data_IF_437173981587
#
_entry.id   IF_437173981587
#
_cell.length_a   1.000
_cell.length_b   1.000
_cell.length_c   1.000
_cell.angle_alpha   90.00
_cell.angle_beta   90.00
_cell.angle_gamma   90.00
#
_symmetry.space_group_name_H-M   'P 1'
#
loop_
_entity.id
_entity.type
_entity.pdbx_description
1 polymer ?
#
# COMPACT_ATOMS: atom_id res chain seq x y z
N UNK A 1 -5.83 32.08 -8.39
CA UNK A 1 -5.52 30.80 -7.87
C UNK A 1 -5.64 29.65 -8.52
N UNK A 2 -4.03 29.27 -8.58
CA UNK A 2 -4.34 27.80 -8.99
C UNK A 2 -5.18 26.56 -7.96
N UNK A 3 -5.91 26.35 -8.11
CA UNK A 3 -6.79 25.23 -7.50
C UNK A 3 -6.31 23.89 -7.15
N UNK A 4 -6.09 23.52 -6.15
CA UNK A 4 -4.97 22.06 -6.15
C UNK A 4 -5.80 20.71 -6.60
N UNK A 5 -5.07 20.31 -7.79
CA UNK A 5 -5.61 19.72 -8.65
C UNK A 5 -5.46 18.31 -8.19
N UNK A 6 -6.86 18.10 -8.06
CA UNK A 6 -7.55 16.42 -7.20
C UNK A 6 -6.78 15.05 -8.23
N UNK A 7 -5.68 14.50 -7.85
CA UNK A 7 -4.95 12.99 -8.08
C UNK A 7 -6.80 11.97 -7.87
N UNK A 8 -6.18 11.08 -8.89
CA UNK A 8 -7.12 9.83 -8.92
C UNK A 8 -7.39 9.47 -7.48
N UNK A 9 -6.15 9.24 -6.84
CA UNK A 9 -5.79 8.55 -5.06
C UNK A 9 -6.88 9.91 -4.76
N UNK A 10 -6.29 11.00 -4.60
CA UNK A 10 -7.52 11.86 -4.11
C UNK A 10 -9.10 11.45 -4.28
N UNK A 11 -9.70 11.70 -5.13
CA UNK A 11 -10.44 11.47 -6.23
C UNK A 11 -11.54 10.11 -5.37
N UNK A 12 -10.60 8.62 -5.23
CA UNK A 12 -11.02 7.69 -4.94
C UNK A 12 -11.33 7.58 -3.41
N UNK A 13 -10.32 8.40 -2.69
CA UNK A 13 -10.40 8.45 -1.68
C UNK A 13 -11.70 9.68 -1.04
N UNK A 14 -12.07 10.52 -1.16
CA UNK A 14 -13.70 11.46 -1.11
C UNK A 14 -14.82 10.98 -1.62
N UNK A 15 -14.66 9.09 -2.79
CA UNK A 15 -15.99 8.83 -2.92
C UNK A 15 -16.10 7.98 -1.94
N UNK A 16 -15.47 7.59 -1.24
CA UNK A 16 -15.08 6.02 -0.76
C UNK A 16 -15.51 6.60 0.69
N UNK A 17 -15.01 7.81 0.66
CA UNK A 17 -15.28 8.45 2.51
C UNK A 17 -17.02 9.13 2.16
N UNK A 18 -17.21 9.94 1.68
CA UNK A 18 -18.13 10.97 1.89
C UNK A 18 -19.50 9.91 0.58
N UNK A 19 -19.18 9.75 -0.31
CA UNK A 19 -20.42 9.44 -1.25
C UNK A 19 -20.64 7.96 -0.91
N UNK A 20 -19.91 6.84 0.21
CA UNK A 20 -19.90 5.85 0.26
C UNK A 20 -19.65 4.93 -0.52
N UNK A 21 -19.21 4.97 -1.62
CA UNK A 21 -18.79 4.14 -2.84
C UNK A 21 -18.21 2.66 -2.53
N UNK A 22 -17.76 1.27 -2.70
CA UNK A 22 -17.18 0.67 -2.30
C UNK A 22 -15.88 1.31 -3.27
N UNK A 23 -14.58 0.73 -2.94
CA UNK A 23 -13.36 0.67 -3.79
C UNK A 23 -13.56 0.24 -4.86
N UNK A 24 -14.15 -0.67 -5.82
CA UNK A 24 -14.20 -1.01 -6.83
C UNK A 24 -15.31 -0.08 -7.62
N UNK A 25 -16.01 0.29 -7.24
CA UNK A 25 -17.28 1.69 -7.41
C UNK A 25 -16.36 2.52 -7.86
N UNK A 26 -15.34 3.16 -6.51
CA UNK A 26 -14.63 4.51 -6.37
C UNK A 26 -13.62 4.09 -7.98
N UNK A 27 -12.69 3.54 -7.83
CA UNK A 27 -12.23 3.38 -8.94
C UNK A 27 -12.59 2.92 -10.10
N UNK A 28 -13.43 2.56 -10.15
CA UNK A 28 -14.51 2.52 -11.70
C UNK A 28 -15.25 4.15 -12.24
N UNK A 29 -15.28 5.24 -11.04
CA UNK A 29 -15.54 6.74 -11.50
C UNK A 29 -14.57 7.63 -11.26
N UNK A 30 -13.21 7.28 -10.32
CA UNK A 30 -12.09 8.26 -10.23
C UNK A 30 -11.92 8.94 -11.60
N UNK A 31 -11.33 8.18 -12.55
CA UNK A 31 -10.60 8.36 -13.69
C UNK A 31 -11.71 9.11 -15.09
N UNK A 32 -12.81 8.86 -14.45
CA UNK A 32 -13.84 9.29 -15.99
C UNK A 32 -14.15 10.47 -15.15
N UNK A 33 -14.55 11.20 -13.66
CA UNK A 33 -14.84 12.25 -13.29
C UNK A 33 -13.91 13.33 -12.97
N UNK A 34 -12.10 13.00 -13.20
CA UNK A 34 -10.77 13.68 -13.42
C UNK A 34 -11.23 14.02 -14.70
N UNK A 35 -11.28 13.41 -15.97
CA UNK A 35 -11.24 13.58 -17.13
C UNK A 35 -12.30 14.50 -17.99
N UNK A 36 -13.77 14.32 -16.99
CA UNK A 36 -14.48 14.88 -17.13
C UNK A 36 -14.76 16.54 -16.43
N UNK A 37 -13.49 16.86 -16.17
CA UNK A 37 -13.19 18.07 -15.47
C UNK A 37 -13.66 18.33 -14.09
N UNK A 38 -13.78 17.24 -13.12
CA UNK A 38 -13.88 17.37 -11.65
C UNK A 38 -12.75 17.15 -11.09
N UNK A 39 -11.64 17.92 -11.06
CA UNK A 39 -10.58 17.89 -11.08
C UNK A 39 -10.25 18.71 -9.81
N UNK A 40 -10.83 19.36 -8.84
CA UNK A 40 -11.14 20.39 -7.67
C UNK A 40 -12.51 20.16 -6.72
N UNK A 41 -12.01 20.09 -5.87
CA UNK A 41 -13.26 20.06 -4.87
C UNK A 41 -14.39 21.73 -5.15
N UNK A 42 -13.98 22.24 -5.44
CA UNK A 42 -14.92 23.12 -5.57
C UNK A 42 -15.39 23.14 -7.26
N UNK A 43 -14.88 22.47 -8.07
CA UNK A 43 -15.67 21.98 -9.32
C UNK A 43 -16.88 20.93 -9.03
N UNK A 44 -16.08 20.00 -7.81
CA UNK A 44 -17.23 18.74 -7.52
C UNK A 44 -18.54 19.42 -6.62
N UNK A 45 -18.22 20.71 -6.07
CA UNK A 45 -18.60 21.36 -5.05
C UNK A 45 -19.77 22.42 -5.66
N UNK A 46 -19.50 22.28 -7.19
CA UNK A 46 -20.38 23.35 -8.07
C UNK A 46 -21.64 22.74 -8.57
N UNK A 47 -22.64 22.28 -7.63
CA UNK A 47 -23.82 22.12 -8.07
C UNK A 47 -23.95 20.88 -8.68
N UNK A 48 -22.82 20.05 -8.75
CA UNK A 48 -23.06 18.97 -9.78
C UNK A 48 -24.27 18.14 -9.66
N UNK A 49 -25.00 17.50 -10.77
CA UNK A 49 -26.15 17.21 -11.01
C UNK A 49 -25.98 16.14 -11.96
N UNK A 50 -27.73 14.95 -11.45
CA UNK A 50 -27.58 13.66 -11.71
C UNK A 50 -27.29 13.19 -13.27
N UNK A 51 -27.62 14.61 -14.17
CA UNK A 51 -27.95 14.64 -15.60
C UNK A 51 -26.59 15.42 -16.03
N UNK A 52 -25.58 15.98 -15.51
CA UNK A 52 -24.09 16.24 -15.56
C UNK A 52 -23.46 14.84 -15.47
N UNK A 53 -23.45 14.48 -14.10
CA UNK A 53 -22.64 12.78 -13.99
C UNK A 53 -23.19 11.78 -15.26
N UNK A 54 -24.39 11.68 -15.95
CA UNK A 54 -24.85 10.75 -16.77
C UNK A 54 -23.81 10.11 -17.52
N UNK A 55 -22.75 11.37 -18.57
CA UNK A 55 -21.99 10.41 -19.50
C UNK A 55 -21.13 10.13 -18.76
N UNK A 56 -20.47 10.54 -17.30
CA UNK A 56 -19.41 10.07 -16.68
C UNK A 56 -19.37 8.78 -16.23
N UNK A 57 -20.11 8.70 -15.24
CA UNK A 57 -21.33 7.70 -14.18
C UNK A 57 -22.51 6.58 -14.67
N UNK A 58 -21.92 5.70 -15.24
CA UNK A 58 -23.00 4.90 -16.01
C UNK A 58 -24.41 4.21 -14.83
N UNK A 59 -23.95 4.37 -13.83
CA UNK A 59 -24.78 3.47 -12.64
C UNK A 59 -25.40 4.75 -11.57
N UNK A 60 -26.73 4.51 -11.65
CA UNK A 60 -27.96 5.84 -11.40
C UNK A 60 -27.49 5.73 -9.73
N UNK A 61 -27.10 4.88 -9.33
CA UNK A 61 -27.02 4.46 -7.49
C UNK A 61 -25.77 5.59 -7.59
N UNK A 62 -24.75 5.48 -8.38
CA UNK A 62 -23.46 6.25 -8.37
C UNK A 62 -23.28 7.53 -8.30
N UNK A 63 -24.47 8.02 -9.07
CA UNK A 63 -24.42 9.44 -9.23
C UNK A 63 -25.37 10.09 -8.40
N UNK A 64 -26.25 9.53 -7.79
CA UNK A 64 -27.11 9.57 -6.58
C UNK A 64 -26.21 10.32 -5.51
N UNK A 65 -25.52 9.31 -5.08
CA UNK A 65 -24.78 9.12 -3.97
C UNK A 65 -23.16 10.32 -4.21
N UNK A 66 -22.74 10.42 -5.27
CA UNK A 66 -22.03 11.18 -5.88
C UNK A 66 -22.26 12.87 -5.14
N UNK A 67 -23.44 13.10 -6.19
CA UNK A 67 -24.38 14.46 -5.70
C UNK A 67 -24.37 14.53 -4.33
N UNK A 68 -25.46 13.65 -3.67
CA UNK A 68 -25.25 14.08 -1.83
C UNK A 68 -24.27 14.37 -1.48
N UNK A 69 -22.61 13.57 -1.48
CA UNK A 69 -22.20 14.15 -1.30
C UNK A 69 -21.28 15.39 -1.47
N UNK A 70 -21.19 15.75 -2.79
CA UNK A 70 -20.89 16.64 -3.54
C UNK A 70 -21.59 17.99 -2.88
N UNK A 71 -22.93 18.13 -2.10
CA UNK A 71 -23.93 18.72 -2.11
C UNK A 71 -22.94 19.56 -0.38
N UNK A 72 -22.76 18.48 0.44
CA UNK A 72 -21.83 18.60 1.47
C UNK A 72 -20.00 19.53 1.19
N UNK A 73 -20.26 19.61 0.40
CA UNK A 73 -18.78 20.49 0.07
C UNK A 73 -19.25 22.43 -0.45
N UNK A 74 -20.57 22.54 -0.71
CA UNK A 74 -21.10 23.98 -1.30
C UNK A 74 -21.48 24.41 0.37
N UNK A 75 -21.59 23.78 1.60
CA UNK A 75 -22.13 23.86 2.80
C UNK A 75 -20.57 24.45 3.82
N UNK A 76 -19.56 23.68 2.96
CA UNK A 76 -18.03 24.54 3.98
C UNK A 76 -17.51 25.68 3.10
N UNK A 77 -18.61 26.79 2.83
CA UNK A 77 -17.82 28.64 2.28
C UNK A 77 -17.94 28.95 3.73
N UNK A 78 -17.15 29.14 3.86
CA UNK A 78 -15.88 30.12 4.77
C UNK A 78 -16.31 30.19 6.12
N UNK A 79 -15.06 28.94 6.54
CA UNK A 79 -14.61 28.78 8.02
C UNK A 79 -13.18 28.09 8.16
N UNK A 80 -12.34 29.03 8.22
CA UNK A 80 -11.23 28.53 9.24
C UNK A 80 -11.41 28.07 10.63
N UNK A 81 -11.83 26.68 10.65
CA UNK A 81 -12.26 26.34 12.09
C UNK A 81 -12.56 24.61 11.78
N UNK A 82 -11.28 23.79 12.02
CA UNK A 82 -11.04 22.88 12.44
C UNK A 82 -12.39 22.17 13.46
N UNK A 83 -13.31 20.93 13.14
CA UNK A 83 -13.47 20.96 14.70
C UNK A 83 -12.73 19.39 15.41
N UNK A 84 -12.10 20.00 16.73
CA UNK A 84 -11.22 18.79 17.28
C UNK A 84 -11.96 17.85 17.43
N UNK A 85 -11.25 16.44 17.44
CA UNK A 85 -11.51 15.17 18.09
C UNK A 85 -10.35 15.51 18.86
N UNK A 86 -11.02 14.48 20.14
CA UNK A 86 -10.57 14.46 21.34
C UNK A 86 -9.19 13.84 21.38
N UNK A 87 -8.32 14.93 22.41
CA UNK A 87 -6.64 14.67 22.39
C UNK A 87 -6.47 13.34 23.22
N UNK A 88 -5.92 12.50 22.49
CA UNK A 88 -4.59 11.38 23.07
C UNK A 88 -3.63 11.71 22.17
N UNK A 89 -2.33 12.39 23.29
CA UNK A 89 -1.09 12.58 23.16
C UNK A 89 -0.21 13.06 21.90
N UNK A 90 -0.09 13.93 21.44
CA UNK A 90 0.95 14.10 20.26
C UNK A 90 2.37 13.16 20.62
N UNK A 91 2.00 12.00 20.78
CA UNK A 91 3.71 11.13 20.50
C UNK A 91 4.71 11.85 19.71
N UNK A 92 5.58 12.27 19.81
CA UNK A 92 6.79 12.44 18.50
C UNK A 92 6.99 10.74 18.68
N UNK A 93 7.37 10.28 17.14
CA UNK A 93 7.65 8.97 17.09
C UNK A 93 8.97 9.11 17.11
N UNK A 94 9.71 8.82 18.07
CA UNK A 94 11.79 8.56 18.15
C UNK A 94 11.35 7.27 17.34
N UNK A 95 12.02 7.28 15.63
CA UNK A 95 12.77 6.34 14.97
C UNK A 95 14.24 7.27 14.83
N UNK A 96 15.05 6.21 15.07
CA UNK A 96 16.20 6.33 14.77
C UNK A 96 16.62 5.66 13.66
N UNK A 97 16.65 6.82 12.28
CA UNK A 97 16.98 5.94 10.67
C UNK A 97 18.69 5.20 10.54
N UNK A 98 19.12 5.44 11.11
CA UNK A 98 20.24 4.15 11.40
C UNK A 98 20.16 2.88 12.02
N UNK A 99 19.51 2.98 12.79
CA UNK A 99 18.96 1.23 13.29
C UNK A 99 17.84 0.60 12.19
N UNK A 100 17.67 1.37 11.35
CA UNK A 100 16.99 0.58 10.41
C UNK A 100 18.47 0.35 8.94
N UNK A 101 19.05 0.90 9.04
CA UNK A 101 20.11 1.36 7.71
C UNK A 101 20.72 -0.16 7.15
N UNK A 102 20.13 -0.17 6.25
CA UNK A 102 20.49 -1.61 5.53
C UNK A 102 21.00 -1.03 4.09
N UNK A 103 22.07 -2.21 3.57
CA UNK A 103 22.91 -1.51 2.28
C UNK A 103 22.21 -2.88 1.45
N UNK A 104 21.85 -2.75 0.37
CA UNK A 104 21.20 -3.65 -0.27
C UNK A 104 22.42 -4.55 -0.99
N UNK A 105 22.01 -5.29 -1.39
CA UNK A 105 23.85 -6.05 -2.48
C UNK A 105 23.67 -5.46 -3.65
N UNK A 106 24.71 -5.05 -4.21
CA UNK A 106 24.64 -4.93 -5.51
C UNK A 106 25.58 -6.45 -6.67
N UNK A 107 26.28 -6.99 -6.19
CA UNK A 107 27.00 -8.00 -6.85
C UNK A 107 25.38 -9.07 -7.23
N UNK A 108 25.31 -9.14 -8.74
CA UNK A 108 24.27 -9.81 -9.65
C UNK A 108 24.79 -10.81 -9.44
N UNK A 109 25.91 -11.05 -9.31
CA UNK A 109 26.49 -13.02 -10.05
C UNK A 109 26.00 -13.29 -8.09
N UNK A 110 26.50 -12.47 -7.09
CA UNK A 110 26.76 -13.30 -5.51
C UNK A 110 25.51 -13.37 -4.77
N UNK A 111 24.20 -12.44 -5.56
CA UNK A 111 22.79 -12.65 -5.20
C UNK A 111 21.66 -13.68 -6.63
N UNK A 112 22.47 -14.09 -7.32
CA UNK A 112 21.81 -15.12 -8.16
C UNK A 112 22.63 -16.26 -8.12
N UNK A 113 23.49 -16.17 -7.17
CA UNK A 113 23.88 -17.50 -6.14
C UNK A 113 23.12 -18.04 -4.84
N UNK A 114 22.33 -17.25 -4.45
CA UNK A 114 21.81 -17.23 -3.10
C UNK A 114 20.36 -17.78 -3.64
N UNK A 115 20.18 -18.85 -2.82
CA UNK A 115 19.10 -19.55 -2.31
C UNK A 115 18.88 -19.94 -1.01
N UNK A 116 17.42 -20.56 -0.59
CA UNK A 116 17.20 -20.59 0.68
C UNK A 116 15.77 -20.94 0.74
N UNK A 117 15.82 -21.99 1.64
CA UNK A 117 14.11 -22.26 2.51
C UNK A 117 13.85 -21.83 3.21
N UNK A 118 12.64 -20.90 3.08
CA UNK A 118 12.12 -19.95 3.91
C UNK A 118 10.31 -19.88 3.55
N UNK A 119 9.52 -19.53 4.65
CA UNK A 119 7.93 -18.88 4.39
C UNK A 119 8.19 -17.67 3.55
N UNK A 120 6.52 -18.01 2.81
CA UNK A 120 5.76 -17.45 2.02
C UNK A 120 5.97 -15.58 2.73
N UNK A 121 5.24 -15.42 4.03
CA UNK A 121 5.07 -14.49 4.78
C UNK A 121 6.47 -13.48 4.88
N UNK A 122 8.02 -13.53 5.54
CA UNK A 122 9.01 -12.93 5.76
C UNK A 122 9.17 -12.77 3.41
N UNK A 123 9.17 -13.31 2.75
CA UNK A 123 9.48 -12.90 1.55
C UNK A 123 8.67 -11.81 0.54
N UNK A 124 7.20 -12.09 1.31
CA UNK A 124 5.97 -10.96 0.89
C UNK A 124 6.32 -9.60 1.47
N UNK A 125 7.26 -9.90 2.99
CA UNK A 125 6.87 -8.80 3.47
C UNK A 125 8.44 -8.03 3.09
N UNK A 126 9.56 -8.59 2.55
CA UNK A 126 10.96 -7.54 1.97
C UNK A 126 10.37 -7.12 0.40
N UNK A 127 9.47 -7.86 -0.28
CA UNK A 127 9.13 -7.46 -1.37
C UNK A 127 8.26 -6.67 -1.61
N UNK A 128 7.27 -6.23 -0.05
CA UNK A 128 6.07 -5.57 -0.36
C UNK A 128 6.84 -4.08 0.08
N UNK A 129 8.37 -4.28 1.18
CA UNK A 129 8.95 -2.98 1.43
C UNK A 129 9.73 -2.50 0.51
N UNK A 130 10.39 -3.64 -0.72
CA UNK A 130 10.97 -2.70 -1.85
C UNK A 130 10.25 -1.85 -2.84
N UNK A 131 8.91 -2.57 -2.87
CA UNK A 131 7.91 -1.98 -3.92
C UNK A 131 7.20 -1.00 -3.09
N UNK A 132 7.20 -0.43 -1.71
CA UNK A 132 6.92 0.42 -1.67
C UNK A 132 7.84 1.88 -1.71
N UNK A 133 9.83 1.25 -1.66
CA UNK A 133 10.76 2.35 -0.99
C UNK A 133 10.31 2.60 -3.02
N UNK A 134 10.59 1.92 -4.17
CA UNK A 134 10.29 2.26 -5.21
C UNK A 134 8.89 2.64 -5.82
N UNK A 135 8.08 2.79 -5.21
CA UNK A 135 6.88 4.07 -5.29
C UNK A 135 7.38 5.07 -4.49
N UNK A 136 7.94 5.63 -3.98
CA UNK A 136 8.64 6.80 -3.39
C UNK A 136 8.27 6.93 -1.84
N UNK A 137 8.17 5.96 -1.46
CA UNK A 137 8.30 5.70 0.22
C UNK A 137 9.83 5.69 0.62
N UNK A 138 9.81 6.13 1.56
CA UNK A 138 11.14 6.38 2.19
C UNK A 138 11.25 5.01 3.02
N UNK A 139 12.40 4.72 3.26
CA UNK A 139 12.54 2.98 3.98
C UNK A 139 12.00 3.03 5.15
N UNK A 140 11.94 3.87 6.34
CA UNK A 140 11.10 3.61 7.45
C UNK A 140 9.81 4.00 7.30
N UNK A 141 9.16 4.10 6.17
CA UNK A 141 7.60 4.60 5.40
C UNK A 141 7.34 2.77 5.10
N UNK A 142 7.83 2.32 4.39
CA UNK A 142 8.10 1.23 3.37
C UNK A 142 8.13 0.21 4.38
N UNK A 143 9.01 -0.15 5.20
CA UNK A 143 8.82 -1.21 6.75
C UNK A 143 7.91 -1.42 6.91
N UNK A 144 7.82 -0.25 7.32
CA UNK A 144 5.56 -0.14 8.10
C UNK A 144 4.88 -0.66 7.40
N UNK A 145 4.47 0.30 6.02
CA UNK A 145 3.50 -0.49 5.21
C UNK A 145 3.65 -1.94 5.15
N UNK A 146 5.05 -2.82 4.49
CA UNK A 146 5.19 -3.96 4.28
C UNK A 146 5.03 -4.86 5.59
N UNK A 147 4.99 -4.86 6.68
CA UNK A 147 4.57 -5.34 7.69
C UNK A 147 3.00 -5.94 8.06
N UNK A 148 2.69 -4.37 7.72
CA UNK A 148 0.68 -4.58 8.01
C UNK A 148 0.57 -5.30 6.42
N UNK A 149 0.62 -5.34 5.31
CA UNK A 149 0.66 -5.77 4.26
C UNK A 149 0.74 -7.23 4.47
N UNK A 150 2.07 -7.75 4.94
CA UNK A 150 2.01 -9.32 4.74
C UNK A 150 1.08 -9.91 6.13
N UNK A 151 1.09 -9.14 7.06
CA UNK A 151 -0.25 -9.42 8.16
C UNK A 151 -1.74 -9.37 7.98
N UNK A 152 -1.72 -8.41 6.95
CA UNK A 152 -3.46 -8.43 6.40
C UNK A 152 -3.27 -9.30 5.11
N UNK A 153 -2.55 -10.11 4.26
CA UNK A 153 -2.55 -10.99 3.49
C UNK A 153 -2.50 -12.37 4.63
N UNK A 154 -1.74 -12.89 5.42
CA UNK A 154 -1.70 -14.03 6.04
C UNK A 154 -2.92 -14.03 6.62
N UNK A 155 -3.74 -12.86 7.29
CA UNK A 155 -5.01 -13.00 7.97
C UNK A 155 -6.34 -13.59 7.45
N UNK A 156 -5.77 -13.02 5.31
CA UNK A 156 -6.85 -13.37 4.43
C UNK A 156 -6.62 -14.45 4.27
N UNK A 157 -5.74 -14.90 4.30
CA UNK A 157 -5.24 -16.42 3.56
C UNK A 157 -5.74 -17.24 5.06
N UNK A 158 -5.44 -17.20 6.29
CA UNK A 158 -6.02 -18.11 7.30
C UNK A 158 -7.34 -18.13 7.10
N UNK A 159 -8.00 -17.44 7.28
CA UNK A 159 -9.36 -16.99 6.93
C UNK A 159 -9.84 -18.30 6.11
N UNK A 160 -9.47 -17.69 4.59
CA UNK A 160 -9.92 -18.66 3.24
C UNK A 160 -9.83 -20.22 3.63
N UNK A 161 -8.74 -20.51 4.63
CA UNK A 161 -8.62 -21.92 5.11
C UNK A 161 -9.34 -22.36 5.96
N UNK A 162 -10.05 -21.59 6.77
CA UNK A 162 -10.65 -21.87 7.67
C UNK A 162 -10.17 -21.93 9.20
N UNK A 163 -8.49 -21.75 9.61
CA UNK A 163 -7.40 -21.69 10.48
C UNK A 163 -7.99 -20.17 11.16
N UNK A 164 -8.05 -18.93 10.65
CA UNK A 164 -8.78 -17.62 11.59
C UNK A 164 -10.17 -17.20 11.69
N UNK A 165 -10.66 -17.48 12.76
CA UNK A 165 -11.90 -16.65 12.85
C UNK A 165 -11.96 -15.39 12.72
N UNK A 166 -13.04 -15.02 11.70
CA UNK A 166 -13.73 -13.83 11.63
C UNK A 166 -14.01 -13.44 12.83
N UNK A 167 -13.00 -12.66 14.10
CA UNK A 167 -13.36 -11.60 15.28
C UNK A 167 -12.81 -10.58 14.65
N UNK A 168 -13.88 -9.78 15.06
CA UNK A 168 -13.24 -8.08 14.85
C UNK A 168 -12.82 -7.37 13.47
N UNK A 169 -13.21 -7.43 12.61
CA UNK A 169 -12.67 -6.95 11.05
C UNK A 169 -12.47 -5.77 11.45
N UNK A 170 -11.23 -5.17 12.07
CA UNK A 170 -10.85 -3.43 12.31
C UNK A 170 -10.16 -2.72 11.47
N UNK A 171 -10.27 -3.48 10.34
CA UNK A 171 -9.06 -3.22 9.14
C UNK A 171 -10.08 -2.11 8.08
N UNK A 172 -11.10 -2.02 8.39
CA UNK A 172 -12.19 -1.48 7.58
C UNK A 172 -12.49 -0.02 8.13
N UNK A 173 -13.14 0.22 9.40
CA UNK A 173 -13.09 1.19 10.10
C UNK A 173 -11.48 2.02 10.17
N UNK A 174 -10.44 1.40 10.13
CA UNK A 174 -9.40 1.97 10.45
C UNK A 174 -9.10 2.51 8.87
N UNK A 175 -9.05 2.11 7.52
CA UNK A 175 -8.99 2.57 6.66
C UNK A 175 -10.05 3.55 6.49
N UNK A 176 -10.86 3.85 6.75
CA UNK A 176 -12.13 5.21 6.70
C UNK A 176 -11.44 6.15 7.47
N UNK A 177 -10.34 5.82 8.58
CA UNK A 177 -9.93 6.72 9.59
C UNK A 177 -8.28 7.57 9.54
N UNK A 178 -8.05 6.58 8.15
CA UNK A 178 -6.99 6.86 7.76
C UNK A 178 -6.16 7.24 6.73
N UNK A 179 -4.30 7.70 6.22
CA UNK A 179 -4.48 8.52 5.18
C UNK A 179 -4.22 6.39 4.42
N UNK A 180 -4.94 6.30 4.04
CA UNK A 180 -4.58 4.45 3.26
C UNK A 180 -3.91 4.16 2.30
N UNK A 181 -2.79 3.56 2.19
CA UNK A 181 -2.32 3.80 1.30
C UNK A 181 -2.70 2.67 -0.20
N UNK A 182 -2.30 2.34 -1.27
CA UNK A 182 -2.72 1.58 -2.26
C UNK A 182 -0.92 0.81 -2.50
N UNK A 183 -1.23 -0.07 -1.90
CA UNK A 183 0.05 -1.30 -2.01
C UNK A 183 0.09 -2.57 -2.45
N UNK A 184 0.39 -3.26 -4.01
CA UNK A 184 0.24 -4.44 -4.27
C UNK A 184 -1.43 -4.87 -4.72
N UNK A 185 -2.21 -3.56 -5.19
CA UNK A 185 -3.98 -3.63 -5.23
C UNK A 185 -4.07 -4.04 -4.17
N UNK A 186 -3.90 -3.54 -2.87
CA UNK A 186 -4.09 -3.78 -1.24
C UNK A 186 -4.30 -2.17 -1.04
N UNK A 187 -5.01 -1.72 -0.21
CA UNK A 187 -5.25 -0.37 0.56
C UNK A 187 -4.53 -1.24 2.09
N UNK A 188 -4.01 -0.26 2.46
CA UNK A 188 -3.07 -0.63 4.17
C UNK A 188 -3.46 1.01 4.47
N UNK A 189 -4.17 0.40 6.15
CA UNK A 189 -3.59 1.79 6.60
C UNK A 189 -3.06 2.45 7.22
N UNK A 190 -3.05 3.83 7.18
CA UNK A 190 -1.51 4.28 7.40
C UNK A 190 -1.80 5.84 8.09
N UNK A 191 -1.30 6.26 9.15
CA UNK A 191 -1.33 7.64 9.61
C UNK A 191 -0.08 8.68 8.86
N UNK A 192 0.18 9.45 8.50
CA UNK A 192 1.05 10.97 8.43
C UNK A 192 1.51 10.85 10.15
N UNK A 193 2.78 10.67 10.56
CA UNK A 193 3.05 10.51 12.03
C UNK A 193 4.27 11.74 12.06
N UNK A 194 4.40 13.01 12.41
CA UNK A 194 5.82 13.91 12.97
C UNK A 194 6.81 12.69 13.89
N UNK A 195 7.92 12.84 12.70
CA UNK A 195 9.16 12.31 13.23
C UNK A 195 9.85 13.38 14.19
N UNK A 196 10.67 12.68 14.80
CA UNK A 196 11.54 13.84 15.60
C UNK A 196 12.26 14.40 14.81
N UNK A 197 12.92 13.42 13.65
CA UNK A 197 14.31 13.95 12.73
C UNK A 197 14.11 14.56 11.52
N UNK A 198 12.48 14.72 11.15
CA UNK A 198 12.01 14.82 9.87
C UNK A 198 11.13 15.81 9.85
N UNK A 199 11.19 17.40 8.87
CA UNK A 199 11.08 18.07 8.61
C UNK A 199 9.18 17.96 7.95
N UNK A 200 9.31 16.92 7.85
CA UNK A 200 8.09 16.27 6.66
C UNK A 200 7.15 15.19 7.94
N UNK A 201 5.86 15.46 7.89
CA UNK A 201 5.27 14.01 8.37
C UNK A 201 5.32 12.94 7.49
N UNK A 202 6.07 11.94 7.92
CA UNK A 202 5.63 10.76 7.24
C UNK A 202 4.88 9.40 7.43
N UNK A 203 4.44 8.47 6.55
CA UNK A 203 3.30 7.48 6.78
C UNK A 203 3.74 6.45 7.73
N UNK A 204 3.27 6.10 8.62
CA UNK A 204 3.48 4.81 9.41
C UNK A 204 1.85 4.23 9.58
N UNK A 205 2.40 2.74 8.76
CA UNK A 205 1.08 1.76 8.99
C UNK A 205 0.29 1.79 10.10
N UNK A 206 -0.88 1.34 10.09
CA UNK A 206 -1.84 1.11 11.44
C UNK A 206 -1.30 0.06 11.96
N UNK A 207 -1.46 -0.88 12.68
CA UNK A 207 -1.56 -2.31 13.35
C UNK A 207 -3.75 -2.40 13.36
N UNK A 208 -3.49 -3.92 13.19
CA UNK A 208 -5.30 -4.19 14.00
C UNK A 208 -5.79 -3.40 15.12
N UNK A 209 -4.42 -3.41 16.00
CA UNK A 209 -5.31 -2.25 17.02
C UNK A 209 -4.86 -1.17 17.53
N UNK A 210 -4.96 -0.06 15.73
CA UNK A 210 -5.09 1.38 15.68
C UNK A 210 -3.88 1.63 16.27
N UNK A 211 -2.46 0.76 16.38
CA UNK A 211 -1.21 1.40 16.80
C UNK A 211 -0.69 1.48 16.10
N UNK A 212 0.38 2.61 15.24
CA UNK A 212 1.85 3.09 14.13
C UNK A 212 2.65 1.40 14.45
N UNK A 213 2.97 1.09 13.26
CA UNK A 213 3.98 0.49 13.67
C UNK A 213 5.21 0.89 13.21
N UNK A 214 5.83 0.48 14.47
CA UNK A 214 7.21 0.69 14.31
C UNK A 214 8.20 -0.06 13.10
N UNK A 215 9.05 0.88 12.29
CA UNK A 215 9.78 0.54 10.99
C UNK A 215 10.77 -0.84 11.41
N UNK A 216 11.19 -0.92 12.60
CA UNK A 216 11.80 -1.90 13.01
C UNK A 216 11.36 -2.96 13.19
N UNK A 217 10.32 -3.07 13.98
CA UNK A 217 9.48 -4.95 13.68
C UNK A 217 9.47 -5.42 12.21
N UNK A 218 9.41 -4.81 11.55
CA UNK A 218 9.33 -5.29 9.87
C UNK A 218 10.83 -5.51 9.44
N UNK A 219 11.64 -4.86 10.36
CA UNK A 219 13.59 -4.90 9.96
C UNK A 219 14.16 -6.22 10.74
N UNK A 220 13.38 -6.22 11.55
CA UNK A 220 14.01 -7.10 12.75
C UNK A 220 13.28 -8.74 12.50
N UNK A 221 11.78 -8.93 11.87
CA UNK A 221 11.22 -10.13 11.46
C UNK A 221 12.03 -10.32 10.04
N UNK A 222 12.50 -9.48 9.31
CA UNK A 222 13.20 -10.02 8.01
C UNK A 222 14.43 -10.59 8.19
N UNK A 223 14.95 -9.77 9.63
CA UNK A 223 17.04 -9.85 9.68
C UNK A 223 16.52 -11.73 10.52
N UNK A 224 15.78 -11.81 11.36
CA UNK A 224 15.13 -13.09 11.66
C UNK A 224 15.11 -14.37 10.70
N UNK A 225 13.76 -13.85 9.94
CA UNK A 225 13.92 -14.82 8.95
C UNK A 225 14.85 -15.57 7.83
N UNK A 226 16.06 -14.36 7.45
CA UNK A 226 16.80 -14.81 6.81
C UNK A 226 18.09 -14.90 7.61
N UNK A 227 17.88 -15.10 8.18
CA UNK A 227 19.58 -15.61 8.85
C UNK A 227 20.58 -14.56 9.03
N UNK A 228 20.11 -13.47 9.10
CA UNK A 228 20.82 -12.13 9.63
C UNK A 228 20.86 -11.09 8.11
N UNK A 229 21.69 -10.31 8.56
CA UNK A 229 21.51 -8.80 7.40
C UNK A 229 22.22 -8.79 6.33
N UNK A 230 23.13 -9.73 6.37
CA UNK A 230 23.98 -10.17 4.87
C UNK A 230 23.00 -11.09 4.12
N UNK A 231 22.54 -12.03 4.88
CA UNK A 231 21.71 -13.08 3.44
C UNK A 231 20.32 -12.20 3.46
N UNK A 232 19.28 -10.86 4.27
CA UNK A 232 19.05 -10.41 3.93
C UNK A 232 19.36 -9.44 2.73
N UNK A 233 20.43 -8.67 2.91
CA UNK A 233 21.16 -7.63 1.82
C UNK A 233 21.03 -8.32 0.21
N UNK A 234 21.54 -9.54 0.39
CA UNK A 234 20.96 -10.70 -1.14
C UNK A 234 19.83 -10.35 -1.30
N UNK A 235 18.96 -10.57 -0.66
CA UNK A 235 17.04 -10.97 -1.10
C UNK A 235 16.96 -9.43 -1.60
N UNK A 236 17.36 -8.51 -0.84
CA UNK A 236 16.66 -7.13 -0.80
C UNK A 236 17.20 -6.47 -2.06
N UNK A 237 18.39 -6.86 -2.59
CA UNK A 237 19.26 -6.31 -4.01
C UNK A 237 19.01 -7.24 -5.04
N UNK A 238 18.38 -8.23 -4.47
CA UNK A 238 17.63 -9.17 -5.72
C UNK A 238 16.04 -8.46 -6.29
N UNK A 239 15.98 -8.56 -5.13
CA UNK A 239 14.41 -7.78 -5.33
C UNK A 239 14.52 -6.45 -5.87
N UNK A 240 15.62 -5.84 -5.44
CA UNK A 240 15.44 -4.25 -5.94
C UNK A 240 15.78 -4.00 -7.87
N UNK A 241 16.47 -5.03 -7.98
CA UNK A 241 17.06 -5.42 -9.60
C UNK A 241 15.21 -5.35 -10.28
N UNK A 242 14.91 -6.83 -9.24
CA UNK A 242 13.54 -6.86 -9.94
C UNK A 242 12.39 -5.77 -10.07
N UNK A 243 12.29 -4.94 -9.15
CA UNK A 243 11.47 -3.38 -9.03
C UNK A 243 11.55 -2.25 -9.41
N UNK A 244 13.35 -2.34 -9.52
CA UNK A 244 13.55 -1.63 -10.94
C UNK A 244 13.23 -1.57 -12.67
N UNK A 245 13.10 -2.87 -12.65
CA UNK A 245 13.00 -3.15 -14.17
C UNK A 245 10.95 -2.63 -14.58
N UNK A 246 10.41 -1.97 -13.52
CA UNK A 246 9.28 -2.15 -12.89
C UNK A 246 8.99 -0.46 -13.65
N UNK A 247 7.25 0.16 -14.41
CA UNK A 247 7.33 1.74 -14.31
C UNK A 247 6.67 2.25 -13.11
N UNK A 248 6.67 3.52 -12.85
CA UNK A 248 5.79 3.65 -11.57
C UNK A 248 4.12 3.58 -11.56
N UNK A 249 4.01 3.41 -12.44
CA UNK A 249 2.33 3.47 -13.12
C UNK A 249 1.96 1.97 -12.40
N UNK A 250 3.01 0.71 -12.69
CA UNK A 250 3.12 -1.02 -12.60
C UNK A 250 3.54 -0.64 -11.28
N UNK A 251 4.55 0.18 -10.29
CA UNK A 251 4.40 0.01 -8.77
C UNK A 251 3.16 0.73 -7.82
N UNK A 252 2.74 1.32 -8.53
CA UNK A 252 1.91 2.57 -7.76
C UNK A 252 0.46 2.25 -7.90
N UNK A 253 0.01 1.74 -9.12
CA UNK A 253 -1.08 1.61 -9.73
C UNK A 253 -1.52 0.05 -10.17
N UNK A 254 -1.08 -0.76 -9.75
CA UNK A 254 -1.16 -2.29 -10.89
C UNK A 254 -1.15 -3.47 -9.46
N UNK A 255 -1.74 -4.70 -10.04
CA UNK A 255 -1.66 -5.88 -9.25
C UNK A 255 -0.22 -6.42 -9.85
N UNK A 256 0.53 -5.90 -10.57
CA UNK A 256 1.76 -6.32 -11.45
C UNK A 256 3.11 -6.83 -10.62
N UNK A 257 3.25 -6.42 -9.07
CA UNK A 257 4.34 -6.78 -8.53
C UNK A 257 3.64 -7.59 -7.51
N UNK A 258 2.63 -7.79 -7.55
CA UNK A 258 2.05 -9.17 -6.42
C UNK A 258 2.35 -10.11 -7.18
N UNK A 259 1.99 -10.02 -8.71
CA UNK A 259 1.64 -11.23 -9.41
C UNK A 259 3.11 -11.12 -10.20
N UNK A 260 4.24 -10.94 -9.76
CA UNK A 260 5.65 -11.51 -9.79
C UNK A 260 5.85 -11.73 -8.80
N UNK A 261 5.41 -11.53 -7.82
CA UNK A 261 5.49 -12.73 -6.36
C UNK A 261 4.98 -13.88 -6.37
N UNK A 262 3.87 -14.06 -7.47
CA UNK A 262 3.33 -15.22 -7.29
C UNK A 262 4.38 -16.46 -8.18
N UNK A 263 5.28 -15.33 -9.06
CA UNK A 263 6.13 -16.24 -9.93
C UNK A 263 7.05 -16.87 -8.82
N UNK A 264 7.89 -16.01 -8.24
CA UNK A 264 9.21 -16.18 -7.21
C UNK A 264 8.72 -16.97 -6.33
N UNK A 265 7.51 -16.50 -5.20
CA UNK A 265 7.57 -16.81 -4.03
C UNK A 265 8.00 -18.39 -3.79
N UNK A 266 8.02 -18.76 -2.33
CA UNK A 266 8.29 -20.36 -2.65
C UNK A 266 7.41 -21.26 -2.49
N UNK A 267 7.79 -21.98 -3.29
CA UNK A 267 6.45 -23.37 -3.82
C UNK A 267 6.18 -24.01 -1.96
N UNK A 268 5.42 -24.58 -1.93
CA UNK A 268 4.53 -25.05 -0.79
C UNK A 268 3.37 -25.93 -1.16
N UNK A 269 2.75 -26.66 -0.34
CA UNK A 269 1.63 -27.17 -0.11
C UNK A 269 0.44 -26.64 -0.48
N UNK A 270 -0.53 -26.86 -1.18
CA UNK A 270 -2.07 -26.49 -1.42
C UNK A 270 -2.45 -26.62 0.08
N UNK A 271 -3.70 -25.63 0.02
CA UNK A 271 -4.28 -25.79 1.17
C UNK A 271 -3.75 -25.81 2.91
N UNK A 272 -3.98 -26.64 3.77
CA UNK A 272 -3.60 -26.26 5.01
C UNK A 272 -2.49 -26.69 5.33
N UNK A 273 -2.23 -27.76 4.50
CA UNK A 273 -0.23 -28.42 4.49
C UNK A 273 0.31 -27.41 4.08
N UNK A 274 0.65 -26.43 3.72
CA UNK A 274 1.18 -25.52 2.97
C UNK A 274 1.29 -23.95 3.77
N UNK A 275 0.14 -24.42 4.54
CA UNK A 275 0.08 -22.94 5.55
C UNK A 275 1.40 -23.17 6.57
N UNK A 276 2.23 -21.98 6.78
CA UNK A 276 3.54 -22.04 7.59
C UNK A 276 4.53 -22.58 7.29
N UNK A 277 4.47 -23.45 6.20
CA UNK A 277 5.45 -24.26 5.13
C UNK A 277 6.74 -23.47 5.10
N UNK A 278 7.45 -24.04 4.62
CA UNK A 278 9.13 -23.32 4.61
C UNK A 278 9.34 -24.17 2.75
N UNK A 279 9.41 -23.47 1.71
CA UNK A 279 9.95 -23.45 0.61
C UNK A 279 11.08 -23.19 -0.16
N UNK A 280 11.55 -23.41 -1.45
CA UNK A 280 12.56 -23.10 -1.75
C UNK A 280 12.38 -21.40 -2.66
N UNK A 281 13.20 -20.28 -2.08
CA UNK A 281 13.44 -19.35 -2.50
C UNK A 281 14.83 -19.03 -3.50
N UNK A 282 14.75 -19.03 -4.91
CA UNK A 282 15.59 -18.45 -5.51
C UNK A 282 16.02 -17.26 -6.17
N UNK A 283 17.05 -16.52 -5.58
CA UNK A 283 16.92 -15.04 -6.06
C UNK A 283 17.65 -14.87 -7.86
N UNK A 284 18.12 -16.17 -8.25
CA UNK A 284 18.34 -16.24 -9.71
C UNK A 284 17.15 -15.95 -10.38
N UNK A 285 15.64 -17.06 -10.19
CA UNK A 285 14.96 -17.05 -10.34
C UNK A 285 13.80 -15.13 -10.37
N UNK A 286 14.31 -14.14 -9.01
CA UNK A 286 13.96 -12.96 -8.31
C UNK A 286 14.22 -11.98 -9.83
N UNK A 287 15.99 -12.28 -10.17
CA UNK A 287 16.47 -11.41 -10.88
C UNK A 287 16.36 -12.13 -12.68
N UNK A 288 15.97 -13.03 -12.81
CA UNK A 288 15.63 -13.42 -13.87
C UNK A 288 14.34 -12.67 -14.46
N UNK A 289 13.45 -12.48 -13.58
CA UNK A 289 12.02 -12.28 -13.77
C UNK A 289 12.47 -9.99 -14.28
N UNK A 290 13.18 -10.06 -13.77
CA UNK A 290 13.59 -8.63 -14.33
C UNK A 290 13.78 -8.44 -16.10
N UNK A 291 14.65 -9.30 -16.38
CA UNK A 291 15.64 -9.23 -17.33
C UNK A 291 14.32 -9.57 -18.63
N UNK A 292 12.94 -10.57 -18.05
CA UNK A 292 12.16 -10.93 -19.29
C UNK A 292 11.10 -9.71 -19.65
N UNK A 293 11.32 -8.56 -18.32
CA UNK A 293 10.10 -8.08 -18.17
C UNK A 293 10.76 -6.91 -19.16
N UNK A 294 11.89 -6.25 -19.58
CA UNK A 294 12.39 -5.35 -20.13
C UNK A 294 13.00 -6.22 -21.79
N UNK A 295 12.16 -6.79 -22.00
CA UNK A 295 12.53 -8.06 -24.12
C UNK A 295 11.49 -7.40 -24.44
N UNK A 296 10.27 -7.62 -23.34
CA UNK A 296 8.84 -7.62 -23.83
C UNK A 296 8.32 -6.10 -24.03
N UNK A 297 9.39 -5.24 -23.73
CA UNK A 297 9.19 -4.06 -23.67
C UNK A 297 9.73 -3.02 -25.05
N UNK A 298 10.89 -3.56 -25.09
CA UNK A 298 11.67 -3.20 -26.23
C UNK A 298 11.30 -3.59 -27.73
#
# INVERSE_FOLDING_TARGET
MAHERLTVVDMIRWLTSHAKLSVTEAMECSKSLLNAGYDSFDRLGDKVTEEELKPVVKKAKLRKAIVQAAKGLSDQGTSTGKPASPSKKSSVFKDDPRAIEIKFATDIERIKAFEMNINRAPVMNAWAAIVALRSGYQWAEALSLAKVYTELNARAKGQSLGIIQEKDNKTEPLLLQSNAVMLMGRLIPAKKVQMTLSTEPQYRAMSSDDYPVHPRASLDYLERSFGGRDQLALVLGGMDVLAKSLSQDELQLSTIPYQLYEKFRPFVEFGVKGWGAKGKLSMATVVGLAQKGNETKS
#
